data_IF_870402244949
#
_entry.id   IF_870402244949
#
_cell.length_a   1.000
_cell.length_b   1.000
_cell.length_c   1.000
_cell.angle_alpha   90.00
_cell.angle_beta   90.00
_cell.angle_gamma   90.00
#
_symmetry.space_group_name_H-M   'P 1'
#
loop_
_entity.id
_entity.type
_entity.pdbx_description
1 polymer ?
#
# COMPACT_ATOMS: atom_id res chain seq x y z
N UNK A 1 24.20 -30.73 -10.10
CA UNK A 1 23.27 -30.40 -9.71
C UNK A 1 22.84 -29.48 -9.02
N UNK A 2 23.27 -28.26 -8.71
CA UNK A 2 22.94 -27.97 -7.54
C UNK A 2 21.91 -26.46 -7.74
N UNK A 3 21.49 -26.72 -6.56
CA UNK A 3 20.12 -25.86 -5.85
C UNK A 3 20.84 -24.29 -5.69
N UNK A 4 20.21 -23.41 -6.44
CA UNK A 4 20.82 -21.87 -6.82
C UNK A 4 20.58 -20.87 -6.10
N UNK A 5 19.48 -21.05 -5.23
CA UNK A 5 19.15 -20.39 -3.90
C UNK A 5 18.61 -21.02 -2.71
N UNK A 6 20.02 -20.63 -1.34
CA UNK A 6 19.39 -20.56 0.19
C UNK A 6 19.03 -19.52 0.25
N UNK A 7 17.69 -19.34 0.49
CA UNK A 7 17.10 -18.54 1.24
C UNK A 7 17.03 -18.76 2.48
N UNK A 8 18.24 -18.40 2.91
CA UNK A 8 18.58 -18.44 4.31
C UNK A 8 17.62 -17.14 4.52
N UNK A 9 17.12 -17.01 5.56
CA UNK A 9 16.75 -16.22 6.31
C UNK A 9 17.92 -15.76 7.24
N UNK A 10 18.59 -14.89 6.98
CA UNK A 10 19.74 -14.47 7.46
C UNK A 10 19.01 -13.64 9.07
N UNK A 11 19.65 -14.24 10.12
CA UNK A 11 19.58 -13.39 11.27
C UNK A 11 19.64 -11.91 11.24
N UNK A 12 18.96 -11.04 10.98
CA UNK A 12 19.07 -9.51 10.74
C UNK A 12 19.87 -9.23 12.16
N UNK A 13 21.14 -8.79 12.21
CA UNK A 13 21.93 -8.59 13.56
C UNK A 13 20.79 -7.51 14.12
N UNK A 14 20.75 -7.25 15.56
CA UNK A 14 20.53 -5.73 15.61
C UNK A 14 20.83 -4.71 15.22
N UNK A 15 22.12 -4.71 15.04
CA UNK A 15 22.48 -3.21 14.55
C UNK A 15 21.91 -3.19 13.40
N UNK A 16 21.73 -4.19 12.25
CA UNK A 16 21.31 -4.47 10.61
C UNK A 16 19.54 -3.36 10.84
N UNK A 17 19.01 -4.03 12.15
CA UNK A 17 17.59 -3.92 11.98
C UNK A 17 17.70 -2.31 12.62
N UNK A 18 18.45 -1.96 13.30
CA UNK A 18 18.56 -0.22 13.75
C UNK A 18 18.57 0.36 12.91
N UNK A 19 19.95 0.19 12.01
CA UNK A 19 20.00 0.72 10.36
C UNK A 19 19.09 0.71 9.75
N UNK A 20 18.10 -0.10 9.28
CA UNK A 20 17.18 0.12 8.50
C UNK A 20 15.85 0.94 8.96
N UNK A 21 15.26 0.84 10.63
CA UNK A 21 14.64 1.48 11.03
C UNK A 21 14.96 3.32 11.12
N UNK A 22 15.79 3.20 11.47
CA UNK A 22 16.33 4.72 10.95
C UNK A 22 16.33 4.97 9.69
N UNK A 23 16.64 4.44 8.54
CA UNK A 23 16.64 4.76 7.27
C UNK A 23 15.15 5.03 6.50
N UNK A 24 14.24 4.22 7.55
CA UNK A 24 12.28 4.52 7.36
C UNK A 24 11.99 5.81 8.17
N UNK A 25 12.60 5.73 9.38
CA UNK A 25 12.50 7.81 9.81
C UNK A 25 12.85 8.76 8.81
N UNK A 26 14.44 8.26 8.84
CA UNK A 26 14.72 9.65 7.39
C UNK A 26 13.95 9.82 6.33
N UNK A 27 13.60 8.37 5.47
CA UNK A 27 12.96 8.87 4.09
C UNK A 27 11.20 9.26 4.52
N UNK A 28 10.55 9.04 5.80
CA UNK A 28 9.84 10.10 6.08
C UNK A 28 10.09 11.18 6.77
N UNK A 29 11.16 11.90 6.87
CA UNK A 29 11.74 13.14 6.97
C UNK A 29 12.18 13.96 6.42
N UNK A 30 12.97 13.46 5.33
CA UNK A 30 13.67 14.01 3.87
C UNK A 30 13.62 13.72 2.32
N UNK A 31 14.34 14.45 1.76
CA UNK A 31 13.90 13.60 0.40
C UNK A 31 14.82 12.33 -0.12
N UNK A 32 14.96 11.66 -0.65
CA UNK A 32 15.32 10.11 -0.70
C UNK A 32 17.61 10.93 -1.60
N UNK A 33 17.58 11.80 -2.09
CA UNK A 33 18.62 12.50 -2.38
C UNK A 33 19.51 13.13 -1.43
N UNK A 34 18.58 13.06 -0.51
CA UNK A 34 19.18 14.16 0.82
C UNK A 34 20.12 13.07 1.92
N UNK A 35 19.73 11.90 1.72
CA UNK A 35 20.11 10.82 2.18
C UNK A 35 21.69 10.23 2.37
N UNK A 36 22.43 10.47 3.23
CA UNK A 36 23.70 10.64 3.68
C UNK A 36 24.28 9.34 4.57
N UNK A 37 24.85 8.23 4.07
CA UNK A 37 25.12 7.26 5.15
C UNK A 37 26.10 7.60 6.38
N UNK A 38 26.51 8.48 6.59
CA UNK A 38 27.27 8.96 8.08
C UNK A 38 25.91 9.71 8.49
N UNK A 39 25.15 10.55 8.05
CA UNK A 39 23.89 10.41 9.29
C UNK A 39 23.22 9.55 9.58
N UNK A 40 22.94 8.37 8.69
CA UNK A 40 22.08 7.50 9.04
C UNK A 40 23.11 6.87 10.29
N UNK A 41 24.34 6.29 9.84
CA UNK A 41 25.18 5.74 11.16
C UNK A 41 25.23 6.51 12.42
N UNK A 42 25.13 7.97 12.16
CA UNK A 42 25.02 8.58 13.19
C UNK A 42 23.77 8.11 14.33
N UNK A 43 22.82 8.61 13.56
CA UNK A 43 21.38 8.70 13.79
C UNK A 43 20.94 7.15 14.55
N UNK A 44 21.29 6.53 13.69
CA UNK A 44 21.27 4.60 14.21
C UNK A 44 22.08 4.47 15.25
N UNK A 45 23.05 5.04 15.94
CA UNK A 45 24.11 4.40 17.05
C UNK A 45 25.02 3.54 16.31
N UNK A 46 25.38 3.63 15.32
CA UNK A 46 26.55 2.59 15.25
C UNK A 46 27.27 3.47 13.99
N UNK A 47 28.74 2.84 14.34
CA UNK A 47 29.83 3.12 13.44
C UNK A 47 29.49 2.88 11.59
N UNK A 48 30.01 3.42 10.97
CA UNK A 48 29.83 3.50 9.49
C UNK A 48 30.51 2.60 9.08
N UNK A 49 31.54 1.52 9.27
CA UNK A 49 32.34 0.02 8.96
C UNK A 49 30.62 -0.82 9.45
N UNK A 50 30.07 -0.57 10.38
CA UNK A 50 29.06 -1.60 10.73
C UNK A 50 27.81 -1.67 9.91
N UNK A 51 27.55 -0.30 8.83
CA UNK A 51 26.83 -0.48 7.78
C UNK A 51 27.61 -1.35 6.78
N UNK A 52 28.28 -0.43 6.81
CA UNK A 52 29.04 -1.47 5.18
C UNK A 52 29.38 -2.78 5.02
N UNK A 53 29.68 -3.58 6.84
CA UNK A 53 29.67 -4.67 7.04
C UNK A 53 28.15 -5.71 6.75
N UNK A 54 26.96 -4.59 6.79
CA UNK A 54 25.70 -5.68 6.48
C UNK A 54 25.25 -5.07 5.60
N UNK A 55 25.31 -3.95 4.84
CA UNK A 55 25.06 -3.48 3.29
C UNK A 55 25.62 -3.40 2.42
N UNK A 56 25.82 -3.61 1.14
CA UNK A 56 26.73 -3.29 0.30
C UNK A 56 26.72 -2.06 -0.51
N UNK A 57 25.58 -1.09 -0.29
CA UNK A 57 25.48 0.02 -0.54
C UNK A 57 24.10 0.90 0.07
N UNK A 58 24.26 2.61 -0.18
CA UNK A 58 22.94 3.11 0.92
C UNK A 58 21.51 2.71 0.02
N UNK A 59 21.88 2.00 -1.24
CA UNK A 59 20.99 1.79 -2.09
C UNK A 59 19.69 0.44 -1.44
N UNK A 60 20.62 -0.51 -0.95
CA UNK A 60 20.71 -1.81 -0.68
C UNK A 60 19.57 -1.42 0.86
N UNK A 61 20.05 -0.43 1.40
CA UNK A 61 19.45 0.23 2.67
C UNK A 61 18.24 0.72 2.52
N UNK A 62 18.20 1.66 1.34
CA UNK A 62 16.49 2.34 0.79
C UNK A 62 15.85 0.97 0.75
N UNK A 63 16.12 0.36 -0.41
CA UNK A 63 15.42 -0.87 -0.60
C UNK A 63 14.58 -1.44 0.53
N UNK A 64 15.66 -1.86 1.16
CA UNK A 64 15.29 -2.84 2.45
C UNK A 64 14.25 -1.50 3.39
N UNK A 65 14.38 -0.40 3.80
CA UNK A 65 13.82 0.68 4.05
C UNK A 65 12.13 0.54 3.60
N UNK A 66 12.21 0.32 2.12
CA UNK A 66 11.14 0.85 1.22
C UNK A 66 10.07 -0.23 1.41
N UNK A 67 10.52 -1.57 1.27
CA UNK A 67 9.34 -2.87 1.61
C UNK A 67 9.22 -2.77 3.31
N UNK A 68 9.99 -2.05 4.38
CA UNK A 68 9.84 -2.07 5.60
C UNK A 68 8.25 -1.03 5.79
N UNK A 69 8.61 0.32 4.76
CA UNK A 69 7.39 1.32 4.68
C UNK A 69 6.55 0.65 3.83
N UNK A 70 6.16 -0.20 3.27
CA UNK A 70 5.28 -0.58 2.08
C UNK A 70 4.95 -1.31 3.09
N UNK A 71 5.00 -2.32 3.79
CA UNK A 71 4.61 -3.48 4.96
C UNK A 71 4.04 -3.05 5.75
N UNK A 72 4.26 -1.60 6.42
CA UNK A 72 3.89 -0.77 7.21
C UNK A 72 2.11 -0.44 6.55
N UNK A 73 2.97 0.44 5.48
CA UNK A 73 1.34 1.19 4.98
C UNK A 73 0.29 0.09 4.56
N UNK A 74 0.64 -0.67 4.41
CA UNK A 74 -0.17 -1.90 3.44
C UNK A 74 -1.11 -2.62 4.78
N UNK A 75 -0.48 -2.67 6.29
CA UNK A 75 -0.64 -3.24 7.85
C UNK A 75 -2.58 -3.01 7.75
N UNK A 76 -2.71 -2.05 7.53
CA UNK A 76 -4.31 -1.75 8.18
C UNK A 76 -4.98 -2.41 7.12
N UNK A 77 -4.90 -1.99 5.84
CA UNK A 77 -5.58 -2.95 5.16
C UNK A 77 -5.78 -4.55 4.90
N UNK A 78 -4.39 -5.17 4.87
CA UNK A 78 -4.27 -6.41 5.33
C UNK A 78 -5.41 -7.06 6.71
N UNK A 79 -5.22 -5.85 8.05
CA UNK A 79 -6.33 -6.48 8.55
C UNK A 79 -7.33 -6.27 8.28
N UNK A 80 -7.99 -5.26 7.65
CA UNK A 80 -9.26 -5.33 7.38
C UNK A 80 -9.91 -6.64 6.33
N UNK A 81 -8.83 -6.59 5.34
CA UNK A 81 -8.94 -7.88 4.60
C UNK A 81 -9.07 -8.84 5.33
N UNK A 82 -8.48 -9.32 6.37
CA UNK A 82 -8.17 -10.48 7.17
C UNK A 82 -9.75 -10.96 8.01
N UNK A 83 -10.40 -9.51 8.05
CA UNK A 83 -11.70 -9.49 9.01
C UNK A 83 -12.54 -9.72 8.00
N UNK A 84 -12.60 -9.47 7.17
CA UNK A 84 -13.41 -9.67 6.22
C UNK A 84 -13.15 -10.89 5.14
N UNK A 85 -12.11 -11.75 5.78
CA UNK A 85 -11.61 -13.14 5.14
C UNK A 85 -12.72 -14.09 6.77
N UNK A 86 -12.37 -13.47 7.74
CA UNK A 86 -12.65 -14.24 8.57
C UNK A 86 -14.61 -14.23 9.20
N UNK A 87 -14.98 -12.86 8.55
CA UNK A 87 -16.28 -13.33 8.44
C UNK A 87 -17.04 -13.69 7.56
N UNK A 88 -16.67 -13.29 5.97
CA UNK A 88 -17.16 -14.94 5.15
C UNK A 88 -16.71 -15.83 5.84
N UNK A 89 -15.58 -17.03 6.26
CA UNK A 89 -15.68 -18.03 6.67
C UNK A 89 -16.64 -18.74 8.41
N UNK A 90 -16.94 -17.51 8.99
CA UNK A 90 -17.99 -17.72 9.51
C UNK A 90 -19.51 -17.37 9.28
N UNK A 91 -19.97 -17.03 8.35
CA UNK A 91 -21.13 -16.80 7.76
C UNK A 91 -21.46 -15.57 7.95
N UNK A 92 -21.01 -14.73 8.76
CA UNK A 92 -21.20 -13.16 9.45
C UNK A 92 -21.46 -11.92 8.15
N UNK A 93 -22.95 -11.90 8.00
CA UNK A 93 -22.75 -10.63 6.73
C UNK A 93 -22.56 -9.59 7.02
N UNK A 94 -23.34 -9.16 8.51
CA UNK A 94 -23.12 -7.97 8.65
C UNK A 94 -22.25 -7.77 9.48
N UNK A 95 -21.07 -8.10 9.73
CA UNK A 95 -20.05 -8.14 9.91
C UNK A 95 -18.85 -8.38 9.09
N UNK A 96 -18.94 -8.61 7.91
CA UNK A 96 -18.65 -8.42 6.14
C UNK A 96 -18.87 -7.01 5.86
N UNK A 97 -19.84 -6.76 5.79
CA UNK A 97 -20.49 -5.24 5.35
C UNK A 97 -19.92 -4.30 6.19
N UNK A 98 -19.88 -4.09 7.51
CA UNK A 98 -19.12 -3.64 7.86
C UNK A 98 -17.49 -3.30 7.54
N UNK A 99 -16.81 -4.32 7.99
CA UNK A 99 -15.58 -4.22 7.79
C UNK A 99 -15.61 -4.17 6.11
N UNK A 100 -16.15 -4.47 5.24
CA UNK A 100 -15.95 -4.08 3.66
C UNK A 100 -16.34 -2.43 3.42
N UNK A 101 -16.89 -1.98 4.05
CA UNK A 101 -17.32 -0.24 4.21
C UNK A 101 -16.64 0.41 4.71
N UNK A 102 -15.84 -0.22 5.82
CA UNK A 102 -14.16 0.58 6.57
C UNK A 102 -13.42 0.32 5.91
N UNK A 103 -13.36 -0.81 5.21
CA UNK A 103 -11.97 -1.03 3.94
C UNK A 103 -11.88 -0.08 2.85
N UNK A 104 -13.19 0.16 2.14
CA UNK A 104 -13.56 1.12 1.44
C UNK A 104 -13.48 2.81 1.82
N UNK A 105 -13.71 3.34 3.20
CA UNK A 105 -13.39 4.48 3.70
C UNK A 105 -11.96 4.54 3.62
N UNK A 106 -11.12 3.50 4.24
CA UNK A 106 -9.55 3.48 4.73
C UNK A 106 -9.07 3.79 2.87
N UNK A 107 -9.45 3.50 2.65
CA UNK A 107 -8.85 3.12 0.72
C UNK A 107 -8.69 4.68 0.53
N UNK A 108 -9.92 5.47 0.66
CA UNK A 108 -10.60 6.37 0.19
C UNK A 108 -10.44 7.87 0.95
N UNK A 109 -9.76 7.43 2.28
CA UNK A 109 -9.51 8.75 3.10
C UNK A 109 -7.78 9.10 2.92
N UNK A 110 -8.07 10.59 3.65
CA UNK A 110 -6.84 11.51 3.06
C UNK A 110 -5.36 11.15 3.87
N UNK A 111 -5.31 10.38 5.44
CA UNK A 111 -4.03 9.97 5.39
C UNK A 111 -4.02 8.74 4.78
N UNK A 112 -4.19 7.86 3.97
CA UNK A 112 -4.25 7.10 3.12
C UNK A 112 -3.29 7.48 2.19
N UNK A 113 -4.11 8.51 1.49
CA UNK A 113 -3.60 9.67 0.12
C UNK A 113 -2.67 10.26 0.49
N UNK A 114 -2.38 10.79 1.92
CA UNK A 114 -0.78 11.48 2.20
C UNK A 114 -0.27 10.13 2.28
N UNK A 115 -0.04 9.21 2.90
CA UNK A 115 1.03 8.07 2.77
C UNK A 115 1.24 7.47 1.50
N UNK A 116 0.56 7.24 0.87
CA UNK A 116 0.64 6.86 -0.79
C UNK A 116 1.36 8.51 -1.46
N UNK A 117 1.17 8.98 -1.43
CA UNK A 117 1.82 10.21 -1.77
C UNK A 117 3.63 10.07 -1.41
N UNK A 118 3.64 9.82 0.13
CA UNK A 118 5.08 9.53 -0.04
C UNK A 118 5.80 8.95 -0.25
N UNK A 119 5.17 7.59 -0.88
CA UNK A 119 5.51 5.69 -0.82
C UNK A 119 5.97 6.38 -2.31
N UNK A 120 5.25 7.38 -3.13
CA UNK A 120 5.01 6.71 -4.93
C UNK A 120 6.50 7.26 -5.52
N UNK A 121 7.62 8.31 -4.81
CA UNK A 121 8.45 8.34 -5.35
C UNK A 121 9.71 6.90 -4.93
N UNK A 122 9.61 6.39 -3.45
CA UNK A 122 10.16 5.63 -3.04
C UNK A 122 9.71 3.91 -4.03
N UNK A 123 8.80 3.65 -4.24
CA UNK A 123 8.13 2.99 -5.12
C UNK A 123 9.13 3.18 -6.98
N UNK A 124 8.63 4.44 -7.01
CA UNK A 124 9.33 4.83 -8.47
C UNK A 124 10.75 4.35 -8.16
N UNK A 125 11.56 4.67 -7.16
CA UNK A 125 13.44 4.52 -7.07
C UNK A 125 13.62 3.18 -6.94
N UNK A 126 12.69 2.60 -6.10
CA UNK A 126 12.76 0.93 -5.86
C UNK A 126 12.79 0.70 -7.50
N UNK A 127 11.86 0.18 -7.77
CA UNK A 127 11.37 0.16 -9.09
C UNK A 127 12.66 0.23 -9.97
N UNK A 128 13.56 1.64 -10.35
CA UNK A 128 14.72 1.94 -11.11
C UNK A 128 15.65 1.00 -10.91
N UNK A 129 15.89 1.14 -9.41
CA UNK A 129 17.43 0.47 -8.85
C UNK A 129 17.48 -0.73 -8.07
N UNK A 130 16.00 -1.97 -8.17
CA UNK A 130 15.99 -3.15 -7.98
C UNK A 130 14.97 -3.57 -8.51
N UNK A 131 15.12 -3.64 -10.10
CA UNK A 131 14.17 -4.24 -10.85
C UNK A 131 13.99 -5.77 -11.12
N UNK A 132 14.87 -6.23 -10.53
CA UNK A 132 14.53 -7.97 -10.40
C UNK A 132 14.41 -8.06 -9.16
N UNK A 133 14.19 -7.37 -7.82
CA UNK A 133 13.67 -7.64 -6.50
C UNK A 133 12.59 -8.03 -6.74
N UNK A 134 11.72 -9.15 -6.05
CA UNK A 134 10.76 -9.41 -6.42
C UNK A 134 9.91 -8.86 -4.78
N UNK A 135 10.43 -8.88 -4.15
CA UNK A 135 9.33 -8.15 -2.73
C UNK A 135 8.35 -7.65 -3.38
N UNK A 136 8.89 -6.02 -3.58
CA UNK A 136 7.69 -5.18 -3.86
C UNK A 136 6.59 -5.96 -4.87
N UNK A 137 6.64 -6.58 -6.10
CA UNK A 137 5.36 -7.20 -6.26
C UNK A 137 4.60 -7.79 -5.79
N UNK A 138 6.08 -9.31 -4.94
CA UNK A 138 5.05 -9.94 -4.25
C UNK A 138 3.64 -9.41 -3.29
N UNK A 139 4.24 -8.75 -2.44
CA UNK A 139 3.74 -7.60 -1.52
C UNK A 139 2.52 -6.79 -2.22
N UNK A 140 2.31 -6.44 -3.28
CA UNK A 140 1.30 -5.89 -4.61
C UNK A 140 -0.15 -6.56 -4.26
N UNK A 141 1.09 -7.82 -5.31
CA UNK A 141 0.07 -9.01 -5.23
C UNK A 141 -0.57 -9.57 -4.54
N UNK A 142 0.02 -10.05 -3.07
CA UNK A 142 -0.68 -10.35 -1.88
C UNK A 142 -1.70 -9.76 -1.80
N UNK A 143 -1.97 -8.06 -1.61
CA UNK A 143 -3.45 -7.80 -1.37
C UNK A 143 -3.92 -7.30 -2.28
N UNK A 144 -4.11 -7.48 -3.41
CA UNK A 144 -4.46 -7.74 -4.85
C UNK A 144 -5.27 -9.12 -4.53
N UNK A 145 -4.45 -10.34 -4.34
CA UNK A 145 -5.14 -11.37 -4.58
C UNK A 145 -6.31 -11.85 -3.60
N UNK A 146 -5.81 -11.54 -2.15
CA UNK A 146 -6.90 -11.27 -0.77
C UNK A 146 -8.04 -10.48 -0.99
N UNK A 147 -7.82 -9.46 -1.68
CA UNK A 147 -9.47 -8.43 -2.13
C UNK A 147 -10.23 -9.57 -2.78
N UNK A 148 -9.36 -10.34 -4.10
CA UNK A 148 -10.09 -11.00 -4.84
C UNK A 148 -10.92 -11.95 -4.36
N UNK A 149 -10.33 -12.44 -3.52
CA UNK A 149 -10.60 -14.20 -2.55
C UNK A 149 -11.83 -13.55 -2.05
N UNK A 150 -11.87 -12.22 -1.18
CA UNK A 150 -12.57 -12.63 -0.26
C UNK A 150 -14.03 -11.55 -0.92
N UNK A 151 -13.90 -11.16 -1.64
CA UNK A 151 -14.60 -10.72 -2.92
C UNK A 151 -15.42 -11.89 -3.47
N UNK A 152 -14.69 -12.95 -3.84
CA UNK A 152 -15.12 -14.10 -4.55
C UNK A 152 -16.30 -14.97 -3.76
N UNK A 153 -15.70 -15.10 -2.29
CA UNK A 153 -16.41 -15.65 -1.14
C UNK A 153 -17.04 -15.00 -0.51
N UNK A 154 -17.36 -13.82 -0.68
CA UNK A 154 -18.72 -13.14 -0.51
C UNK A 154 -19.75 -13.06 -2.02
N UNK A 155 -19.25 -13.27 -2.68
CA UNK A 155 -20.41 -13.71 -3.77
C UNK A 155 -20.90 -15.13 -3.90
N UNK A 156 -20.15 -15.92 -3.94
CA UNK A 156 -20.33 -17.02 -3.44
C UNK A 156 -21.37 -17.66 -2.44
N UNK A 157 -21.81 -16.74 -1.44
CA UNK A 157 -23.05 -16.49 -0.35
C UNK A 157 -24.40 -15.58 -0.64
N UNK A 158 -24.10 -14.73 -1.57
CA UNK A 158 -24.87 -14.12 -2.29
C UNK A 158 -24.60 -12.50 -1.58
N UNK A 159 -23.99 -12.43 -1.13
CA UNK A 159 -23.85 -11.03 0.04
C UNK A 159 -22.99 -9.85 -1.31
N UNK A 160 -22.92 -10.82 -2.26
CA UNK A 160 -22.41 -9.84 -3.37
C UNK A 160 -22.68 -10.17 -4.56
N UNK A 161 -23.15 -9.33 -5.67
CA UNK A 161 -23.66 -9.90 -6.92
C UNK A 161 -23.01 -10.64 -7.43
N UNK A 162 -23.27 -11.96 -8.23
CA UNK A 162 -22.37 -13.05 -8.68
C UNK A 162 -22.51 -12.21 -10.48
N UNK A 163 -22.98 -11.41 -10.84
CA UNK A 163 -23.16 -10.30 -11.70
C UNK A 163 -21.99 -9.15 -11.96
N UNK A 164 -21.49 -9.20 -10.35
CA UNK A 164 -20.13 -7.65 -10.96
C UNK A 164 -18.77 -8.91 -11.01
N UNK A 165 -17.71 -8.21 -11.57
CA UNK A 165 -16.50 -8.83 -11.87
C UNK A 165 -15.87 -8.21 -10.39
N UNK A 166 -15.63 -9.40 -9.53
CA UNK A 166 -14.85 -9.04 -8.56
C UNK A 166 -12.99 -9.07 -8.69
N UNK A 167 -12.71 -9.89 -10.20
CA UNK A 167 -11.37 -9.46 -10.06
C UNK A 167 -11.25 -8.04 -10.98
N UNK A 168 -11.80 -7.75 -12.10
CA UNK A 168 -12.17 -6.77 -12.52
C UNK A 168 -11.89 -5.43 -11.64
N UNK A 169 -13.33 -5.25 -10.28
CA UNK A 169 -13.51 -4.48 -9.54
C UNK A 169 -11.94 -3.95 -8.99
N UNK A 170 -11.44 -5.51 -8.16
CA UNK A 170 -10.32 -5.44 -7.04
C UNK A 170 -8.74 -4.36 -8.01
N UNK A 171 -8.77 -5.03 -9.44
CA UNK A 171 -7.76 -4.35 -10.12
C UNK A 171 -7.83 -3.21 -10.22
N UNK A 172 -9.24 -2.56 -10.77
CA UNK A 172 -9.75 -1.27 -10.92
C UNK A 172 -9.61 -0.59 -9.78
N UNK A 173 -9.88 -0.78 -8.27
CA UNK A 173 -10.05 -0.35 -7.19
C UNK A 173 -8.75 0.03 -6.82
N UNK A 174 -7.50 -1.06 -6.98
CA UNK A 174 -6.56 -1.23 -6.61
C UNK A 174 -5.27 0.17 -7.55
N UNK A 175 -5.88 0.50 -8.84
CA UNK A 175 -5.36 1.33 -10.02
C UNK A 175 -5.71 2.64 -9.33
N UNK A 176 -6.70 2.74 -9.45
CA UNK A 176 -7.32 3.93 -8.75
C UNK A 176 -7.31 4.60 -7.16
N UNK A 177 -6.62 3.72 -6.34
CA UNK A 177 -6.36 4.06 -5.13
C UNK A 177 -4.62 4.51 -5.15
N UNK A 178 -4.20 3.89 -5.67
CA UNK A 178 -2.58 4.09 -6.11
C UNK A 178 -2.71 5.44 -7.18
N UNK A 179 -3.21 5.53 -7.87
CA UNK A 179 -3.57 6.77 -8.70
C UNK A 179 -3.86 8.08 -7.78
N UNK A 180 -4.70 7.63 -6.69
CA UNK A 180 -4.51 8.75 -5.43
C UNK A 180 -3.13 9.82 -5.35
N UNK A 181 -1.87 8.93 -5.57
CA UNK A 181 -0.90 9.82 -5.17
C UNK A 181 -0.55 11.17 -6.25
N UNK A 182 -0.73 11.25 -7.53
CA UNK A 182 -0.65 12.15 -8.52
C UNK A 182 -1.93 12.96 -8.39
N UNK A 183 -3.45 12.28 -8.59
CA UNK A 183 -4.13 13.26 -9.26
C UNK A 183 -5.47 13.31 -8.01
N UNK A 184 -5.30 12.96 -6.42
CA UNK A 184 -5.82 13.47 -5.26
C UNK A 184 -6.38 14.49 -5.44
N UNK A 185 -7.53 14.67 -5.11
CA UNK A 185 -8.56 15.73 -5.21
C UNK A 185 -9.89 15.60 -4.23
N UNK A 186 -10.31 16.40 -3.00
CA UNK A 186 -11.26 16.23 -2.50
C UNK A 186 -12.49 16.05 -2.86
N UNK A 187 -12.87 16.65 -4.49
CA UNK A 187 -13.79 16.53 -5.13
C UNK A 187 -14.05 15.32 -5.76
N UNK A 188 -12.79 14.57 -6.17
CA UNK A 188 -13.40 13.04 -6.56
C UNK A 188 -13.89 12.39 -5.89
N UNK A 189 -14.08 12.37 -4.92
CA UNK A 189 -14.47 11.17 -3.67
C UNK A 189 -14.29 9.50 -4.13
N UNK A 190 -14.71 8.58 -3.74
CA UNK A 190 -14.18 7.18 -4.07
C UNK A 190 -14.43 6.99 -5.45
N UNK A 191 -13.89 6.34 -5.93
CA UNK A 191 -14.36 6.45 -7.51
C UNK A 191 -14.52 4.49 -7.71
N UNK A 192 -14.33 4.43 -6.69
CA UNK A 192 -14.92 2.68 -6.28
C UNK A 192 -15.40 2.37 -5.40
N UNK A 193 -16.67 2.20 -4.81
CA UNK A 193 -17.17 1.47 -3.72
C UNK A 193 -17.75 0.23 -3.59
N UNK A 194 -18.26 -0.20 -2.53
CA UNK A 194 -19.12 -1.82 -2.22
C UNK A 194 -20.46 -0.87 -2.35
N UNK A 195 -21.73 -0.87 -2.94
CA UNK A 195 -23.06 -0.50 -2.08
C UNK A 195 -23.63 -1.59 -1.78
N UNK A 196 -24.17 -1.28 -0.41
CA UNK A 196 -24.93 -2.39 0.27
C UNK A 196 -26.42 -1.91 0.50
N UNK A 197 -26.72 -0.77 -0.09
CA UNK A 197 -28.05 -0.07 -0.22
C UNK A 197 -29.27 -0.65 -0.12
N UNK A 198 -29.00 -1.76 -1.19
CA UNK A 198 -30.26 -2.54 -1.39
C UNK A 198 -30.49 -4.22 -1.62
N UNK A 199 -29.71 -4.19 -0.41
CA UNK A 199 -29.61 -5.73 0.25
C UNK A 199 -28.67 -6.41 -0.36
N UNK A 200 -28.16 -6.92 -1.15
CA UNK A 200 -26.96 -7.60 -1.47
C UNK A 200 -26.36 -6.61 -2.33
N UNK A 201 -24.30 -6.61 -1.63
CA UNK A 201 -23.78 -5.80 -2.51
C UNK A 201 -23.23 -5.84 -3.75
N UNK A 202 -23.20 -4.58 -4.64
CA UNK A 202 -22.78 -4.38 -5.79
C UNK A 202 -20.98 -3.38 -6.18
N UNK A 203 -20.74 -4.18 -6.94
CA UNK A 203 -19.32 -3.39 -7.17
C UNK A 203 -19.65 -2.53 -7.72
N UNK A 204 -19.37 -1.15 -7.50
CA UNK A 204 -19.60 -0.13 -8.16
C UNK A 204 -18.00 1.00 -8.59
N UNK A 205 -18.64 1.53 -10.03
CA UNK A 205 -17.27 2.22 -10.21
C UNK A 205 -17.92 3.63 -10.52
N UNK A 206 -17.27 4.74 -10.00
CA UNK A 206 -17.69 6.15 -10.25
C UNK A 206 -17.16 6.70 -11.76
N UNK A 207 -18.40 6.67 -12.79
CA UNK A 207 -17.58 6.71 -13.94
C UNK A 207 -17.69 8.54 -13.97
N UNK A 208 -18.51 9.11 -13.37
CA UNK A 208 -19.34 10.57 -13.77
C UNK A 208 -18.06 11.40 -12.32
N UNK A 209 -17.62 12.32 -12.65
CA UNK A 209 -16.85 13.23 -11.41
C UNK A 209 -18.33 14.27 -10.92
N UNK A 210 -18.22 14.09 -9.42
CA UNK A 210 -19.44 14.71 -8.97
C UNK A 210 -19.29 16.07 -9.04
N UNK A 211 -17.78 16.92 -9.36
CA UNK A 211 -18.46 18.24 -9.66
C UNK A 211 -17.35 18.87 -11.34
N UNK A 212 -17.71 19.38 -11.40
CA UNK A 212 -17.15 19.83 -12.56
C UNK A 212 -15.76 20.22 -12.72
N UNK A 213 -14.95 19.87 -13.75
CA UNK A 213 -13.89 20.69 -13.91
C UNK A 213 -13.66 21.76 -13.43
N UNK A 214 -14.75 22.66 -13.94
CA UNK A 214 -14.17 23.78 -13.80
C UNK A 214 -14.36 24.70 -12.43
N UNK A 215 -14.74 23.41 -10.89
CA UNK A 215 -14.97 23.77 -9.78
C UNK A 215 -13.54 23.44 -9.29
N UNK A 216 -12.85 22.58 -9.86
CA UNK A 216 -11.17 22.28 -9.32
C UNK A 216 -10.48 23.09 -9.57
N UNK A 217 -10.41 24.04 -10.32
CA UNK A 217 -9.04 25.45 -10.23
C UNK A 217 -8.78 25.71 -8.84
N UNK A 218 -7.70 25.75 -8.51
CA UNK A 218 -7.51 26.37 -7.74
C UNK A 218 -7.20 27.81 -7.54
N UNK A 219 -7.72 28.70 -6.71
CA UNK A 219 -7.44 29.82 -7.04
C UNK A 219 -6.17 30.81 -6.60
N UNK A 220 -5.61 30.79 -7.78
CA UNK A 220 -3.86 31.57 -8.44
C UNK A 220 -4.33 32.86 -7.61
N UNK A 221 -3.73 32.02 -6.04
CA UNK A 221 -2.98 32.65 -4.87
C UNK A 221 -2.88 31.91 -3.67
N UNK A 222 -2.90 30.81 -3.76
CA UNK A 222 -2.34 29.63 -2.35
C UNK A 222 -1.55 29.30 -2.39
N UNK A 223 -0.49 29.98 -3.09
CA UNK A 223 1.20 29.82 -2.96
C UNK A 223 1.87 31.10 -2.43
N UNK A 224 1.60 31.63 -1.42
CA UNK A 224 3.03 31.99 -0.38
C UNK A 224 3.83 30.89 1.01
#
# INVERSE_FOLDING_TARGET
MSDPYPNAVRSISPGTARVVEEMVVMLGEMDIHDVRVSVLARRAGVAIPTVYYNFRSLTDIIVEATVVMIDRFLGSFSQNLSAMARAAANVDEEHFRLVASDFMELCWSSSANDSIRRLAPLITYFRQVAPEDVRLREVQARELTRLIEVLYSAQGKDWISRDDDAAAFAVVHYTCVLGQAIFWHPAFGPLTTIDFSQGTGRLRYQTTLQKNFSDMLVPKGAAE
#
